data_IF_290818384891
#
_entry.id   IF_290818384891
#
_cell.length_a   1.000
_cell.length_b   1.000
_cell.length_c   1.000
_cell.angle_alpha   90.00
_cell.angle_beta   90.00
_cell.angle_gamma   90.00
#
_symmetry.space_group_name_H-M   'P 1'
#
loop_
_entity.id
_entity.type
_entity.pdbx_description
1 polymer ?
#
# COMPACT_ATOMS: atom_id res chain seq x y z
N UNK A 1 -8.71 -5.41 -53.95
CA UNK A 1 -6.85 -5.36 -53.87
C UNK A 1 -6.68 -4.24 -53.36
N UNK A 2 -6.53 -4.26 -51.92
CA UNK A 2 -4.95 -4.64 -51.49
C UNK A 2 -4.58 -2.86 -51.37
N UNK A 3 -4.06 -2.52 -49.76
CA UNK A 3 -3.66 -3.19 -48.84
C UNK A 3 -2.33 -2.85 -48.70
N UNK A 4 -1.67 -2.08 -47.85
CA UNK A 4 -0.09 -0.99 -47.56
C UNK A 4 -0.44 0.05 -48.53
N UNK A 5 0.00 1.49 -48.10
CA UNK A 5 1.02 1.75 -47.13
C UNK A 5 0.81 2.95 -46.25
N UNK A 6 1.10 2.27 -44.54
CA UNK A 6 2.50 2.55 -43.95
C UNK A 6 2.56 3.94 -43.28
N UNK A 7 1.98 4.07 -42.40
CA UNK A 7 3.06 4.25 -41.08
C UNK A 7 4.15 4.80 -41.20
N UNK A 8 3.69 6.50 -40.66
CA UNK A 8 5.08 7.15 -40.75
C UNK A 8 4.24 7.95 -39.33
N UNK A 9 4.22 7.80 -37.87
CA UNK A 9 5.57 8.00 -37.13
C UNK A 9 5.11 9.09 -36.49
N UNK A 10 4.99 8.83 -34.83
CA UNK A 10 5.04 10.07 -33.98
C UNK A 10 4.08 11.10 -33.74
N UNK A 11 3.19 10.49 -33.56
CA UNK A 11 1.68 11.39 -32.75
C UNK A 11 2.28 11.33 -31.21
N UNK A 12 3.40 11.77 -30.84
CA UNK A 12 3.76 11.92 -29.14
C UNK A 12 3.41 10.70 -28.60
N UNK A 13 3.95 10.13 -27.81
CA UNK A 13 4.07 8.73 -27.24
C UNK A 13 4.14 9.96 -25.64
N UNK A 14 3.70 10.87 -25.59
CA UNK A 14 3.34 11.86 -24.29
C UNK A 14 1.68 12.21 -23.88
N UNK A 15 0.70 11.02 -24.48
CA UNK A 15 -0.51 11.06 -23.55
C UNK A 15 -0.27 11.00 -22.29
N UNK A 16 0.06 12.41 -21.44
CA UNK A 16 -0.05 12.79 -19.90
C UNK A 16 -0.70 11.15 -19.54
N UNK A 17 -0.21 10.34 -19.09
CA UNK A 17 -0.94 9.24 -18.46
C UNK A 17 -1.67 9.92 -17.03
N UNK A 18 -2.33 9.62 -17.54
CA UNK A 18 -4.10 10.27 -16.69
C UNK A 18 -3.44 9.30 -15.07
N UNK A 19 -4.00 10.39 -14.37
CA UNK A 19 -3.13 9.90 -12.54
C UNK A 19 -3.73 8.36 -12.05
N UNK A 20 -5.63 8.25 -12.68
CA UNK A 20 -5.96 6.56 -12.61
C UNK A 20 -4.85 5.61 -13.53
N UNK A 21 -4.63 5.88 -14.29
CA UNK A 21 -3.48 4.73 -14.99
C UNK A 21 -2.24 4.59 -14.09
N UNK A 22 -1.63 5.70 -14.25
CA UNK A 22 -0.40 5.29 -12.93
C UNK A 22 -0.81 4.58 -11.54
N UNK A 23 -1.74 5.34 -11.34
CA UNK A 23 -2.29 4.27 -9.40
C UNK A 23 -2.68 3.07 -9.65
N UNK A 24 -3.46 2.37 -11.16
CA UNK A 24 -3.68 1.34 -11.06
C UNK A 24 -2.44 0.40 -11.69
N UNK A 25 -1.25 1.13 -12.45
CA UNK A 25 0.19 0.16 -12.43
C UNK A 25 0.95 -0.06 -11.15
N UNK A 26 0.75 1.01 -10.04
CA UNK A 26 1.38 1.16 -9.02
C UNK A 26 0.54 0.03 -7.52
N UNK A 27 -0.55 -0.06 -7.97
CA UNK A 27 -1.31 -0.85 -6.95
C UNK A 27 -0.96 -2.44 -7.32
N UNK A 28 -1.16 -2.69 -8.73
CA UNK A 28 -0.98 -3.79 -9.84
C UNK A 28 0.56 -4.45 -9.04
N UNK A 29 1.36 -2.85 -8.73
CA UNK A 29 2.73 -3.73 -8.75
C UNK A 29 3.29 -4.15 -7.02
N UNK A 30 2.41 -3.18 -5.99
CA UNK A 30 2.96 -3.64 -5.16
C UNK A 30 1.66 -4.96 -4.68
N UNK A 31 0.67 -5.12 -5.62
CA UNK A 31 0.03 -6.21 -5.24
C UNK A 31 1.08 -7.52 -5.70
N UNK A 32 1.23 -7.92 -6.69
CA UNK A 32 2.65 -8.85 -7.13
C UNK A 32 3.32 -8.63 -6.08
N UNK A 33 4.08 -7.43 -5.79
CA UNK A 33 5.38 -7.97 -4.82
C UNK A 33 4.80 -8.63 -3.56
N UNK A 34 4.07 -8.22 -2.85
CA UNK A 34 3.04 -8.73 -1.68
C UNK A 34 2.69 -10.17 -1.54
N UNK A 35 2.07 -10.72 -2.58
CA UNK A 35 1.58 -11.85 -2.96
C UNK A 35 2.68 -12.78 -3.61
N UNK A 36 4.01 -12.41 -3.76
CA UNK A 36 5.33 -13.38 -4.18
C UNK A 36 4.54 -14.24 -5.92
N UNK A 37 3.66 -12.86 -6.25
CA UNK A 37 3.25 -13.45 -7.68
C UNK A 37 3.93 -12.78 -8.51
N UNK A 38 3.72 -13.49 -10.26
CA UNK A 38 3.91 -12.86 -11.72
C UNK A 38 3.08 -11.13 -11.95
N UNK A 39 3.22 -10.22 -11.93
CA UNK A 39 2.41 -9.02 -12.54
C UNK A 39 1.39 -9.54 -13.36
N UNK A 40 1.82 -10.47 -14.62
CA UNK A 40 0.60 -10.98 -15.84
C UNK A 40 -0.39 -11.98 -15.12
N UNK A 41 0.14 -12.39 -13.59
CA UNK A 41 -0.93 -13.27 -12.97
C UNK A 41 -2.05 -12.35 -11.81
N UNK A 42 -2.02 -11.02 -11.62
CA UNK A 42 -2.69 -9.99 -11.39
C UNK A 42 -3.45 -9.03 -12.40
N UNK A 43 -4.70 -9.28 -12.60
CA UNK A 43 -5.59 -8.70 -13.23
C UNK A 43 -6.34 -7.30 -12.46
N UNK A 44 -6.43 -6.12 -13.11
CA UNK A 44 -7.35 -5.14 -12.63
C UNK A 44 -8.93 -5.40 -11.91
N UNK A 45 -9.27 -6.65 -13.05
CA UNK A 45 -10.82 -6.88 -12.08
C UNK A 45 -10.08 -7.96 -10.43
N UNK A 46 -9.29 -8.20 -10.49
CA UNK A 46 -8.95 -9.22 -9.13
C UNK A 46 -9.26 -8.63 -7.82
N UNK A 47 -9.84 -9.02 -7.13
CA UNK A 47 -9.68 -8.97 -5.33
C UNK A 47 -8.60 -9.52 -4.81
N UNK A 48 -8.56 -8.69 -3.97
CA UNK A 48 -7.30 -9.22 -2.67
C UNK A 48 -7.43 -10.50 -2.21
N UNK A 49 -8.62 -10.75 -1.73
CA UNK A 49 -9.38 -11.98 -1.68
C UNK A 49 -8.96 -13.16 -2.86
N UNK A 50 -9.41 -12.82 -4.18
CA UNK A 50 -8.86 -13.96 -5.20
C UNK A 50 -7.93 -14.36 -5.31
N UNK A 51 -7.07 -13.55 -4.69
CA UNK A 51 -5.39 -13.64 -5.16
C UNK A 51 -4.36 -14.21 -3.70
N UNK A 52 -5.30 -13.62 -2.49
CA UNK A 52 -4.55 -14.34 -1.84
C UNK A 52 -5.82 -13.83 -0.23
N UNK A 53 -5.63 -14.75 0.38
CA UNK A 53 -7.02 -14.65 1.34
C UNK A 53 -6.78 -14.71 2.51
N UNK A 54 -4.90 -13.51 3.04
CA UNK A 54 -4.92 -13.79 4.40
C UNK A 54 -4.54 -12.24 4.58
N UNK A 55 -5.37 -12.07 6.21
CA UNK A 55 -5.46 -10.69 6.98
C UNK A 55 -3.94 -10.14 6.98
N UNK A 56 -2.40 -11.09 6.80
CA UNK A 56 -1.11 -10.67 7.42
C UNK A 56 -1.00 -9.98 5.95
N UNK A 57 -0.59 -10.61 5.01
CA UNK A 57 -0.47 -10.03 3.73
C UNK A 57 -1.14 -8.39 3.21
N UNK A 58 -2.43 -8.32 3.50
CA UNK A 58 -3.47 -7.07 3.39
C UNK A 58 -2.45 -6.11 4.47
N UNK A 59 -2.25 -6.56 5.43
CA UNK A 59 -1.21 -5.25 6.39
C UNK A 59 -0.16 -5.21 5.75
N UNK A 60 0.41 -5.84 5.31
CA UNK A 60 1.59 -5.36 4.51
C UNK A 60 1.91 -5.15 3.19
N UNK A 61 0.72 -5.00 2.71
CA UNK A 61 0.46 -4.45 1.52
C UNK A 61 0.12 -2.63 1.44
N UNK A 62 -0.98 -2.35 2.65
CA UNK A 62 -0.85 -0.70 3.43
C UNK A 62 0.40 0.21 2.95
N UNK A 63 1.25 -0.59 3.81
CA UNK A 63 2.68 0.04 4.02
C UNK A 63 3.78 0.31 2.84
N UNK A 64 3.87 -0.24 1.62
CA UNK A 64 3.92 -0.11 0.16
C UNK A 64 3.22 0.47 -0.89
N UNK A 65 1.95 0.44 -0.76
CA UNK A 65 1.00 1.64 -1.32
C UNK A 65 1.50 2.96 -0.68
N UNK A 66 1.65 2.94 0.60
CA UNK A 66 1.39 4.33 0.75
C UNK A 66 2.81 4.82 0.46
N UNK A 67 3.99 4.43 0.43
CA UNK A 67 5.48 4.62 0.26
C UNK A 67 5.01 4.90 -1.56
N UNK A 68 4.83 4.35 -2.29
CA UNK A 68 4.54 4.52 -3.67
C UNK A 68 3.41 5.96 -3.95
N UNK A 69 2.66 6.51 -2.87
CA UNK A 69 1.69 7.83 -2.81
C UNK A 69 0.39 7.11 -3.02
N UNK A 70 0.16 6.19 -2.46
CA UNK A 70 -1.37 5.62 -2.57
C UNK A 70 -1.86 5.54 -1.27
N UNK A 71 -3.28 6.16 -0.67
CA UNK A 71 -3.87 5.57 0.35
C UNK A 71 -4.83 4.85 -0.24
N UNK A 72 -4.91 3.78 0.53
CA UNK A 72 -5.61 2.41 0.08
C UNK A 72 -6.63 2.17 1.54
N UNK A 73 -7.70 2.05 1.31
CA UNK A 73 -8.49 1.61 2.92
C UNK A 73 -8.16 0.35 2.68
N UNK A 74 -8.07 -0.11 4.29
CA UNK A 74 -7.70 -2.10 4.61
C UNK A 74 -9.43 -2.35 4.58
N UNK A 75 -10.66 -1.55 4.62
CA UNK A 75 -12.03 -2.58 4.15
C UNK A 75 -12.10 -2.60 2.61
N UNK A 76 -11.50 -1.93 1.93
CA UNK A 76 -11.48 -1.78 0.41
C UNK A 76 -10.56 -3.50 0.01
N UNK A 77 -8.90 -2.99 0.85
CA UNK A 77 -8.59 -4.29 0.46
C UNK A 77 -8.84 -5.70 0.55
N UNK A 78 -9.51 -5.86 2.13
CA UNK A 78 -10.60 -7.13 2.49
C UNK A 78 -11.82 -6.89 1.91
N UNK A 79 -12.31 -6.22 1.11
CA UNK A 79 -13.56 -5.94 0.50
C UNK A 79 -13.92 -7.36 -0.83
N UNK A 80 -14.62 -6.86 -1.42
CA UNK A 80 -14.83 -7.34 -2.84
C UNK A 80 -14.29 -6.63 -4.37
N UNK A 81 -13.61 -5.35 -3.67
CA UNK A 81 -13.04 -4.18 -4.72
C UNK A 81 -11.92 -5.11 -4.98
N UNK A 82 -11.67 -4.57 -6.79
CA UNK A 82 -10.52 -4.48 -7.86
C UNK A 82 -9.69 -3.91 -7.13
N UNK A 83 -8.53 -4.42 -7.82
CA UNK A 83 -7.51 -3.55 -8.05
C UNK A 83 -8.02 -2.33 -8.73
N UNK A 84 -8.01 -2.17 -9.51
CA UNK A 84 -8.90 -1.12 -10.47
C UNK A 84 -9.81 -0.35 -9.56
N UNK A 85 -11.08 -0.38 -8.83
CA UNK A 85 -11.86 0.09 -8.25
C UNK A 85 -11.16 0.72 -7.19
N UNK A 86 -10.11 0.06 -6.22
CA UNK A 86 -8.77 0.76 -5.25
C UNK A 86 -8.57 1.72 -6.06
N UNK A 87 -7.53 1.53 -7.03
CA UNK A 87 -6.72 2.90 -7.84
C UNK A 87 -7.60 4.05 -8.11
N UNK A 88 -8.77 3.67 -8.44
CA UNK A 88 -9.49 4.77 -8.66
C UNK A 88 -9.97 5.88 -7.34
N UNK A 89 -10.51 4.99 -5.99
CA UNK A 89 -11.10 5.41 -4.91
C UNK A 89 -9.59 5.87 -3.91
N UNK A 90 -8.26 5.54 -4.35
CA UNK A 90 -6.84 6.30 -3.91
C UNK A 90 -7.28 6.85 -4.18
N UNK A 91 -6.59 8.11 -2.75
CA UNK A 91 -6.41 9.23 -2.57
C UNK A 91 -4.84 9.86 -2.64
N UNK A 92 -4.53 10.20 -3.80
CA UNK A 92 -3.22 10.70 -3.78
C UNK A 92 -2.90 11.14 -2.02
N UNK A 93 -1.64 10.58 -1.78
CA UNK A 93 -1.06 11.42 0.11
C UNK A 93 -1.08 12.86 -0.75
N UNK A 94 -1.75 13.51 -0.08
CA UNK A 94 -1.64 15.15 0.21
C UNK A 94 -0.98 14.82 1.79
N UNK A 95 0.31 14.42 1.57
CA UNK A 95 1.36 14.24 3.13
C UNK A 95 0.44 14.16 3.99
N UNK A 96 -0.01 13.13 4.22
CA UNK A 96 -0.39 12.82 6.16
C UNK A 96 0.42 13.14 6.95
N UNK A 97 0.25 14.06 7.82
CA UNK A 97 1.63 14.83 8.48
C UNK A 97 2.08 13.52 9.26
N UNK A 98 3.48 13.15 9.26
CA UNK A 98 4.02 12.61 10.18
C UNK A 98 3.24 12.78 12.07
N UNK A 99 2.23 11.98 12.34
CA UNK A 99 1.77 12.28 13.55
C UNK A 99 3.04 11.35 14.43
N UNK A 100 4.02 11.93 14.91
CA UNK A 100 4.78 11.83 15.75
C UNK A 100 3.87 11.47 16.86
N UNK A 101 3.68 10.34 17.52
CA UNK A 101 3.33 9.86 18.83
C UNK A 101 4.18 9.77 19.49
N UNK A 102 4.17 10.81 20.79
CA UNK A 102 5.06 10.39 22.15
C UNK A 102 4.92 8.95 22.37
N UNK A 103 5.90 8.32 23.47
CA UNK A 103 6.09 7.08 23.66
C UNK A 103 4.88 7.12 24.50
N UNK A 104 4.16 5.75 24.30
CA UNK A 104 3.01 5.38 25.24
C UNK A 104 1.86 6.08 25.17
N UNK A 105 1.59 7.38 24.43
CA UNK A 105 0.42 8.20 24.22
C UNK A 105 -0.74 7.92 24.15
N UNK A 106 -1.10 6.80 23.06
CA UNK A 106 -1.92 5.66 23.63
C UNK A 106 -2.60 4.83 25.15
N UNK A 107 -1.36 5.05 25.90
CA UNK A 107 -1.74 4.15 27.42
C UNK A 107 -2.31 5.12 28.10
N UNK A 108 -3.42 5.19 28.87
CA UNK A 108 -4.09 5.72 29.84
C UNK A 108 -2.87 6.39 31.28
N UNK A 109 -2.70 7.63 31.24
CA UNK A 109 -1.60 7.74 31.77
C UNK A 109 -1.39 7.28 33.55
N UNK A 110 -2.32 6.53 34.21
CA UNK A 110 -2.42 5.89 35.29
C UNK A 110 -1.59 4.68 34.89
N UNK A 111 -1.23 4.03 34.12
CA UNK A 111 -1.16 2.59 33.56
C UNK A 111 0.48 2.88 32.93
N UNK A 112 1.07 3.96 32.95
CA UNK A 112 1.95 4.39 31.80
C UNK A 112 3.63 3.86 32.38
N UNK A 113 3.76 3.98 33.96
CA UNK A 113 4.60 3.35 34.72
C UNK A 113 5.00 1.59 34.85
N UNK A 114 3.64 1.39 34.72
CA UNK A 114 3.14 -0.03 34.96
C UNK A 114 3.64 -1.12 33.37
N UNK A 115 2.88 -0.30 32.49
CA UNK A 115 3.48 -0.98 30.93
C UNK A 115 4.90 -0.75 31.14
N UNK A 116 5.73 0.21 31.44
CA UNK A 116 7.25 0.61 31.45
C UNK A 116 7.99 -0.74 32.24
N UNK A 117 7.32 -1.09 33.13
CA UNK A 117 7.77 -1.77 34.34
C UNK A 117 7.91 -3.31 33.57
N UNK A 118 7.03 -3.58 32.93
CA UNK A 118 6.19 -5.58 32.64
C UNK A 118 7.46 -5.03 31.48
N UNK A 119 7.32 -4.13 30.13
CA UNK A 119 8.29 -3.82 29.01
C UNK A 119 9.85 -4.45 29.66
N UNK A 120 10.05 -3.72 30.56
CA UNK A 120 11.79 -3.76 30.66
C UNK A 120 11.60 -5.42 31.81
N UNK A 121 10.81 -6.04 32.66
CA UNK A 121 10.97 -7.33 32.90
C UNK A 121 10.71 -8.27 31.94
N UNK A 122 9.95 -8.13 31.12
CA UNK A 122 9.89 -9.01 29.89
C UNK A 122 11.29 -8.79 28.82
N UNK A 123 11.60 -7.64 28.21
CA UNK A 123 12.80 -7.93 27.54
C UNK A 123 13.92 -8.77 28.09
N UNK A 124 14.18 -9.44 27.90
CA UNK A 124 16.00 -9.86 28.02
C UNK A 124 16.61 -9.30 27.10
N UNK A 125 16.53 -8.28 26.81
CA UNK A 125 17.65 -7.47 25.78
C UNK A 125 18.03 -5.84 26.41
N UNK A 126 18.95 -5.55 26.93
CA UNK A 126 19.93 -4.06 26.76
C UNK A 126 19.41 -3.02 26.60
N UNK A 127 19.85 -1.49 27.55
CA UNK A 127 20.47 -0.81 27.49
C UNK A 127 19.75 0.58 27.48
N UNK A 128 18.84 0.88 28.83
CA UNK A 128 18.48 2.65 28.55
C UNK A 128 19.40 3.23 27.93
N UNK A 129 18.66 4.04 26.52
CA UNK A 129 19.35 5.51 26.17
C UNK A 129 19.70 6.20 27.09
N UNK A 130 20.91 6.17 27.64
CA UNK A 130 21.29 7.55 28.20
C UNK A 130 21.42 8.68 27.55
N UNK A 131 20.87 9.99 28.22
CA UNK A 131 21.25 11.44 27.66
C UNK A 131 21.59 11.71 26.79
#
# INVERSE_FOLDING_TARGET
MSQKERYALASSATEKQSPVTSSKRILQQVYADILQIQLTSSGMEDTFLRLSGDSVQAIHLIRPARKAGLVVQMQEVLGEFSIADQAEKAVAIASSPAVIYEPLSLVEASMRDDVLKLAQEQCSACGTVPD
#
